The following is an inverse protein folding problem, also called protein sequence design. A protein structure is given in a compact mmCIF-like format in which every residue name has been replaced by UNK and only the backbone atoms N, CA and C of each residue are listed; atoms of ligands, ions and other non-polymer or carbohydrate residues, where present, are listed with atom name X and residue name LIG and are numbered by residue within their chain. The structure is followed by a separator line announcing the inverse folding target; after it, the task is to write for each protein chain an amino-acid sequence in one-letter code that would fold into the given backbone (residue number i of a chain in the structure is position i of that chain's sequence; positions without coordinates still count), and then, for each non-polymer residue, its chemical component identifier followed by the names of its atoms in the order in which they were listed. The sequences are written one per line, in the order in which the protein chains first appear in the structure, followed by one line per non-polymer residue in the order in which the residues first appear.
data_IF_468032055978
#
_entry.id   IF_468032055978
#
_cell.length_a   1.000
_cell.length_b   1.000
_cell.length_c   1.000
_cell.angle_alpha   90.00
_cell.angle_beta   90.00
_cell.angle_gamma   90.00
#
_symmetry.space_group_name_H-M   'P 1'
#
loop_
_entity.id
_entity.type
_entity.pdbx_description
1 polymer ?
#
# COMPACT_ATOMS: atom_id res chain seq x y z
N UNK A 1 -45.20 -11.14 -1.29
CA UNK A 1 -45.25 -9.32 -1.50
C UNK A 1 -44.61 -8.73 -0.82
N UNK A 2 -43.38 -8.36 -1.31
CA UNK A 2 -42.98 -7.44 -0.16
C UNK A 2 -42.20 -6.44 -1.17
N UNK A 3 -42.81 -5.29 -0.86
CA UNK A 3 -42.61 -3.98 -1.62
C UNK A 3 -41.00 -3.42 -0.99
N UNK A 4 -40.11 -3.36 -2.08
CA UNK A 4 -39.12 -2.76 -1.66
C UNK A 4 -38.68 -1.24 -2.50
N UNK A 5 -39.06 0.23 -1.88
CA UNK A 5 -38.83 1.10 -2.47
C UNK A 5 -37.68 1.80 -2.38
N UNK A 6 -37.28 2.03 -3.49
CA UNK A 6 -36.23 2.62 -3.43
C UNK A 6 -35.90 4.19 -3.10
N UNK A 7 -34.84 4.45 -2.70
CA UNK A 7 -34.86 5.99 -3.15
C UNK A 7 -33.31 5.94 -4.02
N UNK A 8 -33.05 7.01 -4.65
CA UNK A 8 -32.51 7.24 -5.56
C UNK A 8 -31.43 8.81 -4.85
N UNK A 9 -30.70 8.73 -4.67
CA UNK A 9 -29.61 9.99 -4.70
C UNK A 9 -28.97 10.55 -5.57
N UNK A 10 -29.32 12.00 -5.76
CA UNK A 10 -28.12 12.09 -7.41
C UNK A 10 -27.08 13.02 -6.96
N UNK A 11 -26.04 12.35 -7.39
CA UNK A 11 -24.64 12.93 -7.18
C UNK A 11 -24.63 13.79 -8.51
N UNK A 12 -24.09 15.19 -7.76
CA UNK A 12 -23.54 16.46 -8.64
C UNK A 12 -22.19 16.67 -8.25
N UNK A 13 -21.66 16.62 -9.49
CA UNK A 13 -19.66 16.72 -8.86
C UNK A 13 -19.27 17.88 -9.21
N UNK A 14 -19.15 19.22 -8.47
CA UNK A 14 -18.60 19.91 -8.67
C UNK A 14 -16.61 19.98 -9.37
N UNK A 15 -16.56 20.14 -10.86
CA UNK A 15 -15.10 20.62 -11.16
C UNK A 15 -14.81 22.04 -10.44
N UNK A 16 -13.86 22.21 -10.17
CA UNK A 16 -13.09 23.25 -10.01
C UNK A 16 -12.03 23.47 -10.83
N UNK A 17 -11.56 24.35 -11.65
CA UNK A 17 -10.27 24.47 -12.27
C UNK A 17 -9.54 25.29 -11.44
N UNK A 18 -8.18 24.79 -11.30
CA UNK A 18 -7.12 25.72 -10.98
C UNK A 18 -6.85 26.80 -12.20
N UNK A 19 -6.86 28.19 -10.98
CA UNK A 19 -5.66 28.97 -11.55
C UNK A 19 -4.27 29.68 -10.24
N UNK A 20 -3.38 29.85 -11.11
CA UNK A 20 -2.09 30.14 -10.48
C UNK A 20 -1.91 31.62 -9.54
N UNK A 21 -1.09 31.80 -8.91
CA UNK A 21 -0.48 32.96 -7.86
C UNK A 21 -0.79 34.14 -8.75
N UNK A 22 -0.10 34.97 -7.83
CA UNK A 22 0.61 35.23 -6.51
C UNK A 22 0.10 36.32 -5.58
N UNK A 23 0.39 36.36 -4.66
CA UNK A 23 0.12 37.37 -3.51
C UNK A 23 0.66 38.59 -3.67
N UNK A 24 0.37 39.92 -3.91
CA UNK A 24 0.69 41.71 -3.38
C UNK A 24 -0.30 42.37 -4.24
N UNK A 25 -0.70 43.38 -3.49
CA UNK A 25 -0.64 44.04 -2.24
C UNK A 25 -1.74 45.67 -2.27
N UNK A 26 -1.56 46.34 -1.07
CA UNK A 26 -2.15 47.41 -0.80
C UNK A 26 -3.72 47.75 -0.63
N UNK A 27 -3.91 47.86 0.87
CA UNK A 27 -4.80 49.01 1.79
C UNK A 27 -6.10 48.85 0.94
N UNK A 28 -7.06 48.78 2.00
CA UNK A 28 -7.78 50.42 2.18
C UNK A 28 -8.44 50.37 3.18
N UNK A 29 -8.69 51.52 4.19
CA UNK A 29 -9.46 51.80 5.34
C UNK A 29 -11.04 52.43 4.92
N UNK A 30 -11.39 52.74 5.62
CA UNK A 30 -12.76 53.28 5.59
C UNK A 30 -14.13 52.50 5.13
N UNK A 31 -15.37 52.41 4.98
CA UNK A 31 -16.90 53.02 5.18
C UNK A 31 -17.69 51.80 4.68
N UNK A 32 -19.39 52.19 5.74
CA UNK A 32 -20.60 51.53 5.94
C UNK A 32 -20.64 51.09 4.59
N UNK A 33 -22.02 50.04 4.94
CA UNK A 33 -22.77 49.62 3.67
C UNK A 33 -23.00 48.34 3.17
N UNK A 34 -24.02 47.54 3.02
CA UNK A 34 -24.83 47.15 3.65
C UNK A 34 -25.39 45.76 3.17
N UNK A 35 -26.39 44.98 3.60
CA UNK A 35 -26.81 43.54 3.41
C UNK A 35 -27.97 43.85 2.39
N UNK A 36 -27.82 43.76 1.05
CA UNK A 36 -29.63 43.85 0.27
C UNK A 36 -30.43 42.53 0.45
N UNK A 37 -31.42 43.24 0.99
CA UNK A 37 -32.21 42.50 0.67
C UNK A 37 -33.17 41.66 -0.65
N UNK A 38 -33.24 40.77 -1.09
CA UNK A 38 -34.21 40.24 -1.99
C UNK A 38 -34.11 38.39 -1.50
N UNK A 39 -36.23 38.03 -1.92
CA UNK A 39 -37.04 38.80 -2.16
C UNK A 39 -38.25 37.50 -1.91
N UNK A 40 -39.37 38.24 -1.26
CA UNK A 40 -40.52 37.59 -2.32
C UNK A 40 -41.46 38.56 -2.01
N UNK A 41 -42.32 38.32 -3.18
CA UNK A 41 -43.73 39.47 -3.01
C UNK A 41 -45.02 39.20 -2.12
N UNK A 42 -45.08 40.14 -2.01
CA UNK A 42 -46.75 39.93 -1.64
C UNK A 42 -47.48 41.16 -2.41
N UNK A 43 -48.68 41.03 -3.06
CA UNK A 43 -49.13 42.18 -3.69
C UNK A 43 -49.87 43.12 -3.36
N UNK A 44 -50.12 44.25 -3.95
CA UNK A 44 -50.70 45.44 -3.21
C UNK A 44 -52.45 44.85 -2.79
N UNK A 45 -52.30 45.73 -1.17
CA UNK A 45 -53.85 46.15 -1.10
C UNK A 45 -53.44 46.99 0.56
N UNK A 46 -53.54 48.14 0.67
CA UNK A 46 -53.83 49.25 1.14
C UNK A 46 -53.40 48.68 3.09
N UNK A 47 -52.36 49.37 3.22
CA UNK A 47 -51.69 49.94 4.64
C UNK A 47 -52.24 51.39 4.60
N UNK A 48 -53.38 51.70 4.95
CA UNK A 48 -53.83 53.34 5.70
C UNK A 48 -52.93 53.76 6.13
N UNK A 49 -52.66 55.27 6.63
CA UNK A 49 -52.47 55.76 7.49
C UNK A 49 -52.41 55.45 9.07
N UNK A 50 -53.25 55.24 8.96
CA UNK A 50 -53.80 54.59 10.30
C UNK A 50 -53.23 53.43 10.85
N UNK A 51 -52.55 52.70 10.20
CA UNK A 51 -51.88 51.60 10.62
C UNK A 51 -50.26 52.05 10.77
N UNK A 52 -49.84 53.28 9.98
CA UNK A 52 -48.12 53.77 10.03
C UNK A 52 -48.39 54.69 11.60
N UNK A 53 -50.07 55.40 11.70
CA UNK A 53 -49.90 55.82 13.41
C UNK A 53 -49.72 55.14 14.35
N UNK A 54 -51.06 53.94 14.02
CA UNK A 54 -50.51 52.92 14.98
C UNK A 54 -49.35 52.48 15.49
N UNK A 55 -48.68 52.13 14.12
CA UNK A 55 -47.16 51.55 14.87
C UNK A 55 -46.34 52.27 15.26
N UNK A 56 -46.31 54.08 14.77
CA UNK A 56 -45.75 55.34 16.22
C UNK A 56 -46.20 55.32 17.16
N UNK A 57 -47.43 54.99 17.65
CA UNK A 57 -48.22 55.20 18.51
C UNK A 57 -47.70 53.70 19.53
N UNK A 58 -47.78 52.58 19.42
CA UNK A 58 -46.96 51.07 19.95
C UNK A 58 -45.61 51.29 19.75
N UNK A 59 -44.75 52.22 19.01
CA UNK A 59 -43.35 52.51 19.25
C UNK A 59 -43.48 53.30 20.84
N UNK A 60 -43.82 54.17 20.68
CA UNK A 60 -43.96 54.78 22.15
C UNK A 60 -44.16 54.02 23.46
N UNK A 61 -45.23 52.50 23.16
CA UNK A 61 -45.74 51.59 24.17
C UNK A 61 -44.35 50.57 24.84
N UNK A 62 -43.06 50.82 24.24
CA UNK A 62 -42.26 50.09 24.31
C UNK A 62 -41.29 50.48 25.44
N UNK A 63 -41.43 52.33 25.77
CA UNK A 63 -40.88 52.48 26.74
C UNK A 63 -42.12 53.39 27.77
N UNK A 64 -43.14 52.79 28.03
CA UNK A 64 -44.22 52.49 28.63
C UNK A 64 -43.95 51.69 29.84
N UNK A 65 -43.51 50.58 29.65
CA UNK A 65 -43.41 49.76 30.32
C UNK A 65 -41.93 49.94 31.84
N UNK A 66 -41.56 50.78 31.54
CA UNK A 66 -40.47 51.45 32.58
C UNK A 66 -41.62 52.15 33.24
N UNK A 67 -42.23 53.22 33.11
CA UNK A 67 -42.70 54.47 33.67
C UNK A 67 -43.90 53.93 34.38
N UNK A 68 -44.50 52.42 34.66
CA UNK A 68 -45.45 51.96 34.83
C UNK A 68 -45.31 51.23 35.93
N UNK A 69 -43.77 50.81 36.40
CA UNK A 69 -43.55 50.22 37.66
C UNK A 69 -43.52 51.25 38.57
N UNK A 70 -44.03 52.76 38.52
CA UNK A 70 -44.08 53.93 39.77
C UNK A 70 -45.62 54.45 40.23
N UNK A 71 -45.68 54.18 40.63
CA UNK A 71 -46.67 55.03 41.56
C UNK A 71 -48.57 55.14 41.15
N UNK A 72 -48.32 55.55 39.35
CA UNK A 72 -49.38 56.67 38.56
C UNK A 72 -50.53 55.21 38.80
N UNK A 73 -49.86 53.64 38.84
CA UNK A 73 -51.08 52.66 38.89
C UNK A 73 -52.15 52.53 39.88
N UNK A 74 -51.66 53.07 41.34
CA UNK A 74 -52.35 53.08 42.40
C UNK A 74 -53.74 54.51 41.91
N UNK A 75 -54.07 55.46 41.50
CA UNK A 75 -54.64 56.27 41.19
C UNK A 75 -55.40 56.27 40.19
N UNK A 76 -56.76 55.08 40.42
CA UNK A 76 -57.94 54.59 39.46
C UNK A 76 -58.51 55.93 38.98
N UNK A 77 -58.67 56.69 39.72
CA UNK A 77 -59.61 58.18 39.47
C UNK A 77 -59.36 59.37 39.00
N UNK A 78 -57.87 58.99 38.26
CA UNK A 78 -57.71 60.05 37.13
C UNK A 78 -57.82 59.78 35.92
N UNK A 79 -57.76 58.47 35.41
CA UNK A 79 -58.18 57.97 34.24
C UNK A 79 -59.39 58.33 33.71
N UNK A 80 -60.36 58.84 34.61
CA UNK A 80 -61.75 58.57 34.10
C UNK A 80 -62.34 59.71 32.72
N UNK A 81 -61.37 60.98 33.83
CA UNK A 81 -61.36 62.30 33.71
C UNK A 81 -60.54 62.70 32.29
N UNK A 82 -59.66 62.15 32.20
CA UNK A 82 -58.56 62.28 30.55
C UNK A 82 -59.32 61.31 29.41
N UNK A 83 -59.84 60.24 29.69
CA UNK A 83 -60.87 60.13 28.53
C UNK A 83 -62.25 60.33 28.38
N UNK A 84 -62.15 61.41 28.86
CA UNK A 84 -63.86 62.17 28.75
C UNK A 84 -63.61 63.30 27.47
N UNK A 85 -62.46 63.81 27.46
CA UNK A 85 -62.73 65.12 26.78
C UNK A 85 -61.75 65.25 25.49
N UNK A 86 -61.15 64.25 25.36
CA UNK A 86 -60.24 64.24 24.24
C UNK A 86 -60.94 64.00 22.82
N UNK A 87 -61.78 62.36 22.56
CA UNK A 87 -61.69 62.09 21.37
C UNK A 87 -62.95 61.38 21.56
N UNK A 88 -64.22 62.12 20.48
CA UNK A 88 -65.07 62.24 19.67
C UNK A 88 -65.39 60.99 19.05
N UNK A 89 -64.30 60.76 17.91
CA UNK A 89 -64.15 59.81 16.81
C UNK A 89 -63.34 58.24 17.07
N UNK A 90 -63.21 57.77 17.84
CA UNK A 90 -62.72 56.35 17.73
C UNK A 90 -63.91 55.50 18.20
N UNK A 91 -63.83 54.94 16.79
CA UNK A 91 -64.88 53.82 16.91
C UNK A 91 -65.02 52.38 17.80
N UNK A 92 -63.89 52.36 18.70
CA UNK A 92 -63.52 51.55 19.43
C UNK A 92 -63.57 51.75 21.16
N UNK A 93 -64.96 50.77 21.50
CA UNK A 93 -64.77 51.22 23.72
C UNK A 93 -63.61 50.50 24.12
N UNK A 94 -63.86 51.47 25.50
CA UNK A 94 -62.57 51.18 26.60
C UNK A 94 -62.09 49.42 26.03
N UNK A 95 -63.33 48.86 26.80
CA UNK A 95 -63.28 47.14 27.02
C UNK A 95 -62.84 46.29 25.54
N UNK A 96 -63.11 46.74 23.83
CA UNK A 96 -62.38 46.73 22.88
C UNK A 96 -60.80 46.97 23.04
N UNK A 97 -60.52 48.14 23.10
CA UNK A 97 -58.90 48.46 23.79
C UNK A 97 -58.54 47.53 24.54
N UNK A 98 -58.90 47.15 25.69
CA UNK A 98 -58.56 46.66 26.41
C UNK A 98 -58.72 44.92 25.95
N UNK A 99 -59.85 44.14 25.43
CA UNK A 99 -59.40 42.91 24.77
C UNK A 99 -58.17 43.11 23.69
N UNK A 100 -57.92 44.19 22.93
CA UNK A 100 -56.90 43.74 22.51
C UNK A 100 -55.51 43.75 22.59
N UNK A 101 -55.33 44.47 23.71
CA UNK A 101 -54.25 44.84 24.31
C UNK A 101 -53.77 43.35 25.17
N UNK A 102 -55.17 42.30 26.01
CA UNK A 102 -54.77 41.46 26.34
C UNK A 102 -54.10 40.62 25.13
N UNK A 103 -55.17 40.19 23.74
CA UNK A 103 -55.39 39.36 23.18
C UNK A 103 -53.03 39.76 22.26
N UNK A 104 -53.25 40.99 22.08
CA UNK A 104 -51.30 41.30 22.05
C UNK A 104 -50.63 40.82 22.84
N UNK A 105 -50.55 40.84 24.82
CA UNK A 105 -50.07 40.22 25.26
C UNK A 105 -50.11 38.88 25.26
N UNK A 106 -51.10 38.18 25.54
CA UNK A 106 -51.36 36.84 24.64
C UNK A 106 -50.42 36.18 23.60
N UNK A 107 -50.69 36.69 22.38
CA UNK A 107 -49.57 36.53 21.16
C UNK A 107 -48.14 36.75 21.67
N UNK A 108 -47.93 37.46 22.13
CA UNK A 108 -46.17 38.31 22.84
C UNK A 108 -45.90 37.44 23.64
N UNK A 109 -46.29 36.97 24.73
CA UNK A 109 -46.23 35.50 25.69
C UNK A 109 -45.94 34.17 25.31
N UNK A 110 -46.69 33.69 23.93
CA UNK A 110 -47.02 33.00 23.07
C UNK A 110 -45.69 32.65 22.17
N UNK A 111 -45.02 33.73 21.35
CA UNK A 111 -43.70 34.39 20.83
C UNK A 111 -42.97 33.78 21.37
N UNK A 112 -42.70 34.26 22.98
CA UNK A 112 -41.63 34.31 23.78
C UNK A 112 -41.41 32.91 24.16
N UNK A 113 -42.53 32.56 24.43
CA UNK A 113 -42.28 30.62 24.87
C UNK A 113 -41.80 29.67 23.87
N UNK A 114 -42.55 30.03 22.86
CA UNK A 114 -41.95 29.51 21.26
C UNK A 114 -40.41 29.38 20.99
N UNK A 115 -39.64 31.06 21.11
CA UNK A 115 -38.29 31.08 21.06
C UNK A 115 -37.66 30.71 22.14
N UNK A 116 -38.23 30.82 23.20
CA UNK A 116 -37.27 29.86 24.58
C UNK A 116 -37.12 27.80 24.49
N UNK A 117 -38.59 27.63 23.49
CA UNK A 117 -38.21 26.30 23.54
C UNK A 117 -37.54 26.12 21.85
N UNK A 118 -37.25 26.59 20.98
CA UNK A 118 -36.70 26.79 20.21
C UNK A 118 -35.24 26.72 20.16
N UNK A 119 -34.71 27.81 21.38
CA UNK A 119 -33.40 28.10 21.96
C UNK A 119 -32.76 26.88 22.63
N UNK A 120 -33.41 25.79 23.24
CA UNK A 120 -33.51 25.11 23.99
C UNK A 120 -33.20 23.83 23.21
N UNK A 121 -33.89 23.75 22.13
CA UNK A 121 -33.63 22.57 21.17
C UNK A 121 -32.14 22.72 20.60
N UNK A 122 -32.21 23.95 19.96
CA UNK A 122 -31.08 24.46 19.45
C UNK A 122 -29.58 23.71 20.14
N UNK A 123 -29.76 24.01 21.09
CA UNK A 123 -28.69 23.63 22.23
C UNK A 123 -28.45 22.78 22.71
N UNK A 124 -29.66 21.63 22.45
CA UNK A 124 -29.67 20.20 22.65
C UNK A 124 -28.69 19.45 21.13
N UNK A 125 -29.53 20.11 20.07
CA UNK A 125 -28.63 19.69 18.82
C UNK A 125 -27.33 19.75 18.98
N UNK A 126 -26.77 21.12 19.40
CA UNK A 126 -25.62 21.32 19.09
C UNK A 126 -24.88 20.49 20.49
N UNK A 127 -25.00 20.13 21.53
CA UNK A 127 -24.60 19.12 22.03
C UNK A 127 -24.45 17.50 21.40
N UNK A 128 -25.59 17.15 20.38
CA UNK A 128 -25.19 16.45 19.73
C UNK A 128 -24.16 16.09 18.70
N UNK A 129 -24.49 17.00 18.07
CA UNK A 129 -23.56 17.80 17.07
C UNK A 129 -22.32 17.53 17.34
N UNK A 130 -21.73 18.36 18.12
CA UNK A 130 -20.22 17.97 19.30
C UNK A 130 -19.71 16.37 19.82
N UNK A 131 -20.98 15.95 19.98
CA UNK A 131 -20.57 14.71 20.65
C UNK A 131 -20.31 13.07 19.46
N UNK A 132 -21.12 13.71 18.04
CA UNK A 132 -20.61 12.84 16.73
C UNK A 132 -19.26 13.56 16.21
N UNK A 133 -19.06 14.67 16.48
CA UNK A 133 -17.64 15.26 16.05
C UNK A 133 -16.39 14.63 16.60
N UNK A 134 -16.51 14.42 18.30
CA UNK A 134 -15.86 13.89 18.85
C UNK A 134 -15.62 12.27 18.53
N UNK A 135 -16.97 11.92 18.71
CA UNK A 135 -16.86 10.41 18.31
C UNK A 135 -15.78 9.69 16.76
N UNK A 136 -16.23 10.80 15.79
CA UNK A 136 -15.73 10.94 14.94
C UNK A 136 -14.29 11.01 14.74
N UNK A 137 -13.69 12.10 15.24
CA UNK A 137 -12.44 12.42 15.60
C UNK A 137 -11.51 10.99 16.37
N UNK A 138 -12.22 10.44 17.17
CA UNK A 138 -11.61 9.04 17.66
C UNK A 138 -11.46 8.33 16.73
N UNK A 139 -12.48 7.71 15.91
CA UNK A 139 -12.39 7.06 14.81
C UNK A 139 -11.53 6.82 13.80
N UNK A 140 -11.22 8.13 13.50
CA UNK A 140 -10.61 8.53 12.74
C UNK A 140 -9.06 8.35 12.88
N UNK A 141 -8.58 8.54 14.16
CA UNK A 141 -7.43 8.28 14.87
C UNK A 141 -7.42 7.13 15.25
N UNK A 142 -7.75 6.15 15.55
CA UNK A 142 -8.15 4.90 15.45
C UNK A 142 -7.80 4.40 13.70
N UNK A 143 -8.45 4.73 12.58
CA UNK A 143 -8.17 4.40 11.27
C UNK A 143 -6.80 4.36 10.70
N UNK A 144 -6.10 5.89 11.37
CA UNK A 144 -4.82 6.11 10.64
C UNK A 144 -3.65 5.47 12.05
N UNK A 145 -3.93 5.27 12.77
CA UNK A 145 -3.10 3.92 13.75
C UNK A 145 -2.95 2.69 13.20
N UNK A 146 -3.88 2.39 12.87
CA UNK A 146 -4.01 0.76 11.97
C UNK A 146 -3.43 0.87 10.22
N UNK A 147 -4.07 2.10 9.63
CA UNK A 147 -3.33 2.31 8.32
C UNK A 147 -1.39 2.45 8.80
N UNK A 148 -0.93 2.73 9.57
CA UNK A 148 0.47 2.91 10.76
C UNK A 148 0.66 1.15 10.30
N UNK A 149 0.22 0.60 11.20
CA UNK A 149 0.26 -0.71 11.39
C UNK A 149 0.76 -1.81 10.34
N UNK A 150 -0.81 -1.68 9.70
CA UNK A 150 -0.47 -2.28 7.95
C UNK A 150 0.61 -2.12 7.24
N UNK A 151 0.89 -0.65 7.09
CA UNK A 151 2.40 -0.27 6.42
C UNK A 151 3.47 -0.73 7.02
N UNK A 152 3.88 -1.29 8.00
CA UNK A 152 4.60 -2.26 8.59
C UNK A 152 4.83 -3.19 8.79
N UNK A 153 3.50 -3.81 8.50
CA UNK A 153 3.65 -5.33 8.33
C UNK A 153 3.85 -5.53 6.56
N UNK A 154 3.29 -5.01 5.69
CA UNK A 154 3.41 -4.72 4.36
C UNK A 154 4.57 -4.54 3.96
N UNK A 155 5.54 -3.75 4.83
CA UNK A 155 7.48 -3.71 4.98
C UNK A 155 7.86 -5.11 5.04
N UNK A 156 7.56 -5.94 6.00
CA UNK A 156 8.04 -6.93 6.77
C UNK A 156 7.37 -7.94 5.71
N UNK A 157 6.26 -8.10 4.96
CA UNK A 157 5.80 -9.21 4.30
C UNK A 157 7.07 -8.94 2.92
N UNK A 158 7.21 -7.89 2.11
CA UNK A 158 8.25 -7.46 1.43
C UNK A 158 9.64 -7.92 1.81
N UNK A 159 10.22 -8.18 2.67
CA UNK A 159 11.53 -8.35 3.18
C UNK A 159 11.84 -9.93 2.89
N UNK A 160 10.63 -10.20 3.73
CA UNK A 160 10.17 -12.07 3.53
C UNK A 160 9.85 -12.67 2.41
N UNK A 161 9.36 -12.30 1.07
CA UNK A 161 9.59 -12.44 -0.07
C UNK A 161 10.31 -11.93 -0.40
N UNK A 162 11.40 -11.05 -0.63
CA UNK A 162 12.64 -11.15 -1.18
C UNK A 162 14.03 -11.86 -0.55
N UNK A 163 13.82 -12.39 0.53
CA UNK A 163 14.49 -13.70 1.28
C UNK A 163 14.36 -14.64 0.40
N UNK A 164 12.65 -14.78 0.44
CA UNK A 164 12.56 -16.21 0.18
C UNK A 164 12.75 -16.67 -1.78
N UNK A 165 12.71 -15.28 -2.31
CA UNK A 165 13.32 -15.47 -3.66
C UNK A 165 15.16 -15.81 -3.91
N UNK A 166 15.75 -15.02 -2.71
CA UNK A 166 17.20 -15.89 -2.37
C UNK A 166 17.31 -17.24 -2.20
N UNK A 167 16.34 -17.15 -1.60
CA UNK A 167 16.76 -18.56 -1.17
C UNK A 167 16.45 -19.59 -2.27
N UNK A 168 15.69 -19.55 -2.93
CA UNK A 168 15.25 -20.48 -4.06
C UNK A 168 16.06 -20.51 -4.89
N UNK A 169 16.88 -19.04 -5.77
CA UNK A 169 17.85 -18.95 -6.56
C UNK A 169 18.95 -19.68 -5.95
N UNK A 170 19.60 -19.80 -5.00
CA UNK A 170 20.26 -20.34 -4.20
C UNK A 170 19.97 -21.88 -4.39
N UNK A 171 18.73 -22.54 -4.56
CA UNK A 171 18.43 -24.12 -4.61
C UNK A 171 18.93 -24.43 -6.00
N UNK A 172 17.95 -23.48 -6.58
CA UNK A 172 18.11 -23.90 -8.40
C UNK A 172 19.31 -23.98 -8.96
N UNK A 173 20.48 -22.94 -8.36
CA UNK A 173 22.03 -23.24 -8.80
C UNK A 173 22.49 -24.35 -8.33
N UNK A 174 22.00 -24.22 -6.75
CA UNK A 174 22.96 -25.42 -6.31
C UNK A 174 22.61 -26.88 -6.97
N UNK A 175 21.47 -26.90 -6.85
CA UNK A 175 20.57 -28.45 -7.71
C UNK A 175 21.12 -28.53 -8.67
N UNK A 176 21.54 -27.57 -9.49
CA UNK A 176 22.25 -28.10 -10.91
C UNK A 176 23.93 -28.28 -11.08
N UNK A 177 24.57 -27.17 -10.09
CA UNK A 177 25.55 -27.18 -9.98
C UNK A 177 26.39 -28.91 -9.25
N UNK A 178 25.21 -28.95 -8.13
CA UNK A 178 26.62 -29.67 -7.28
C UNK A 178 25.49 -31.13 -6.91
N UNK A 179 24.05 -31.07 -6.65
CA UNK A 179 22.68 -31.84 -6.09
C UNK A 179 23.11 -33.11 -7.48
N UNK A 180 22.51 -32.70 -8.40
CA UNK A 180 22.76 -33.12 -9.72
C UNK A 180 23.66 -33.85 -9.98
N UNK A 181 25.05 -33.41 -10.60
CA UNK A 181 26.37 -34.27 -10.40
C UNK A 181 26.38 -35.33 -9.38
N UNK A 182 26.50 -35.31 -8.02
CA UNK A 182 26.42 -35.99 -7.01
C UNK A 182 25.32 -36.87 -6.85
N UNK A 183 24.29 -36.68 -7.40
CA UNK A 183 23.12 -37.76 -7.83
C UNK A 183 23.97 -39.14 -8.84
N UNK A 184 24.32 -38.59 -10.14
CA UNK A 184 24.95 -39.18 -11.26
C UNK A 184 25.99 -39.94 -10.19
N UNK A 185 26.81 -39.65 -9.61
CA UNK A 185 28.26 -39.65 -9.32
C UNK A 185 27.65 -41.24 -8.65
N UNK A 186 26.60 -40.69 -7.31
CA UNK A 186 26.16 -41.81 -6.78
C UNK A 186 25.86 -43.36 -7.44
N UNK A 187 24.56 -42.46 -8.48
CA UNK A 187 23.81 -43.80 -9.70
C UNK A 187 25.03 -44.82 -10.40
N UNK A 188 26.04 -43.80 -10.96
CA UNK A 188 26.94 -44.57 -11.30
C UNK A 188 28.14 -45.12 -10.61
N UNK A 189 28.18 -45.02 -9.56
CA UNK A 189 29.07 -45.70 -8.69
C UNK A 189 30.45 -44.96 -8.97
N UNK A 190 31.04 -44.12 -9.82
CA UNK A 190 32.11 -43.56 -10.30
C UNK A 190 32.07 -41.99 -10.28
N UNK A 191 33.36 -41.57 -9.92
CA UNK A 191 33.70 -40.32 -10.21
C UNK A 191 33.25 -39.32 -11.23
N UNK A 192 32.29 -38.19 -11.05
CA UNK A 192 31.99 -37.22 -12.70
C UNK A 192 33.32 -36.14 -12.83
N UNK A 193 33.48 -36.06 -13.63
CA UNK A 193 34.88 -35.08 -13.87
C UNK A 193 34.43 -33.68 -13.84
N UNK A 194 33.06 -33.31 -13.53
CA UNK A 194 32.64 -31.72 -13.24
C UNK A 194 32.69 -31.80 -11.84
N UNK A 195 32.62 -32.74 -11.07
CA UNK A 195 33.03 -32.40 -9.51
C UNK A 195 34.36 -32.84 -9.30
N UNK A 196 35.21 -33.57 -9.77
CA UNK A 196 36.70 -33.42 -9.41
C UNK A 196 37.13 -31.87 -10.14
N UNK A 197 36.59 -31.33 -10.56
CA UNK A 197 36.33 -29.84 -11.42
C UNK A 197 36.25 -29.11 -9.90
N UNK A 198 34.97 -29.38 -9.49
CA UNK A 198 34.58 -27.77 -8.39
C UNK A 198 35.42 -28.37 -7.01
N UNK A 199 35.79 -27.17 -6.79
CA UNK A 199 36.46 -27.31 -5.85
C UNK A 199 36.10 -26.70 -4.85
N UNK A 200 35.49 -25.44 -4.92
CA UNK A 200 34.76 -24.27 -3.79
C UNK A 200 33.41 -23.76 -4.52
N UNK A 201 32.77 -23.66 -3.91
CA UNK A 201 31.74 -22.78 -3.65
C UNK A 201 31.42 -21.50 -3.15
N UNK A 202 31.40 -20.18 -3.27
CA UNK A 202 30.91 -19.17 -2.63
C UNK A 202 29.75 -18.79 -2.87
N UNK A 203 29.45 -18.44 -1.94
CA UNK A 203 27.73 -17.81 -1.90
C UNK A 203 28.48 -16.00 -0.94
N UNK A 204 27.90 -15.70 -1.62
CA UNK A 204 27.57 -14.12 -1.18
C UNK A 204 26.83 -13.47 -0.54
N UNK A 205 26.79 -12.40 0.18
CA UNK A 205 25.91 -11.85 1.26
C UNK A 205 24.84 -12.63 1.60
N UNK A 206 24.42 -13.85 1.92
CA UNK A 206 23.99 -14.79 2.51
C UNK A 206 23.48 -14.25 3.67
N UNK A 207 22.28 -14.40 4.59
CA UNK A 207 21.56 -14.86 5.59
C UNK A 207 21.99 -16.36 6.34
N UNK A 208 22.31 -16.38 7.33
CA UNK A 208 22.72 -17.70 7.97
C UNK A 208 21.30 -18.37 7.26
N UNK A 209 19.96 -17.73 7.47
CA UNK A 209 19.03 -18.80 7.00
C UNK A 209 19.05 -19.39 5.45
N UNK A 210 19.52 -18.68 4.78
CA UNK A 210 19.87 -18.69 3.52
C UNK A 210 20.84 -20.67 3.17
N UNK A 211 21.76 -19.53 4.50
CA UNK A 211 22.94 -21.15 3.91
C UNK A 211 22.39 -22.18 5.00
N UNK A 212 21.54 -21.75 6.11
CA UNK A 212 20.91 -23.22 6.32
C UNK A 212 20.00 -23.75 5.82
N UNK A 213 19.04 -23.50 4.56
CA UNK A 213 18.89 -23.96 3.93
C UNK A 213 19.23 -24.91 2.63
N UNK A 214 20.36 -24.06 2.15
CA UNK A 214 21.08 -24.54 1.29
C UNK A 214 21.59 -25.90 1.40
N UNK A 215 22.04 -25.86 2.76
CA UNK A 215 22.64 -26.92 3.72
C UNK A 215 22.18 -28.31 4.01
N UNK A 216 21.04 -27.91 4.32
CA UNK A 216 19.44 -28.85 4.32
C UNK A 216 19.38 -29.74 3.01
N UNK A 217 19.34 -28.46 2.05
CA UNK A 217 18.88 -28.99 0.75
C UNK A 217 20.24 -30.54 -0.21
N UNK A 218 21.64 -29.60 0.17
CA UNK A 218 22.55 -30.68 -0.45
C UNK A 218 22.80 -32.19 0.86
N UNK A 219 22.48 -31.74 1.55
CA UNK A 219 22.03 -33.14 3.03
C UNK A 219 21.13 -34.38 2.53
N UNK A 220 19.85 -33.90 2.48
CA UNK A 220 18.61 -34.30 2.37
C UNK A 220 18.70 -35.28 0.66
N UNK A 221 19.22 -34.32 -0.17
CA UNK A 221 19.36 -34.26 -1.90
C UNK A 221 20.25 -35.22 -3.00
N UNK A 222 21.61 -34.96 -1.98
CA UNK A 222 22.72 -35.61 -2.21
C UNK A 222 23.63 -36.76 -2.18
N UNK A 223 22.96 -37.20 -0.70
CA UNK A 223 23.99 -37.70 -0.16
C UNK A 223 25.37 -37.81 0.16
N UNK A 224 25.80 -36.54 0.08
CA UNK A 224 26.64 -35.93 0.01
C UNK A 224 26.95 -35.66 1.77
N UNK A 225 28.12 -35.92 2.93
CA UNK A 225 28.32 -35.87 4.05
C UNK A 225 28.64 -34.23 3.91
N UNK A 226 28.00 -33.48 5.26
CA UNK A 226 28.58 -32.16 5.17
C UNK A 226 29.48 -32.10 6.59
N UNK A 227 30.64 -31.57 6.41
CA UNK A 227 31.42 -31.22 7.94
C UNK A 227 31.12 -29.42 8.22
N UNK A 228 30.70 -28.89 9.52
CA UNK A 228 30.60 -27.89 9.36
C UNK A 228 31.74 -27.29 10.08
N UNK A 229 33.00 -25.91 9.87
CA UNK A 229 33.64 -25.78 10.48
C UNK A 229 33.72 -23.93 10.54
N UNK A 230 33.46 -23.53 12.05
CA UNK A 230 33.50 -22.19 12.28
C UNK A 230 34.71 -21.51 12.36
N UNK A 231 35.42 -21.04 11.21
CA UNK A 231 36.99 -20.08 11.83
C UNK A 231 36.79 -19.50 13.33
N UNK A 232 35.34 -18.10 13.30
CA UNK A 232 35.64 -17.91 14.87
C UNK A 232 36.23 -18.98 15.95
N UNK A 233 35.44 -20.05 15.69
CA UNK A 233 35.66 -21.08 16.77
C UNK A 233 37.00 -21.49 16.99
N UNK A 234 38.11 -21.48 16.13
CA UNK A 234 39.22 -21.84 16.13
C UNK A 234 40.76 -21.12 15.59
N UNK A 235 41.55 -21.35 15.55
CA UNK A 235 43.08 -21.07 15.71
C UNK A 235 43.48 -21.45 14.68
N UNK A 236 44.56 -20.70 13.81
CA UNK A 236 44.83 -20.96 12.52
C UNK A 236 45.24 -22.24 12.71
N UNK A 237 46.68 -23.06 13.87
CA UNK A 237 46.90 -23.74 13.80
C UNK A 237 45.80 -25.19 13.90
N UNK A 238 44.04 -25.05 14.75
CA UNK A 238 43.55 -25.33 14.26
C UNK A 238 42.98 -25.87 13.29
N UNK A 239 42.89 -24.66 12.53
CA UNK A 239 41.78 -24.93 10.76
C UNK A 239 43.01 -25.68 10.65
N UNK A 240 44.19 -25.67 10.12
CA UNK A 240 44.73 -26.62 9.58
C UNK A 240 44.83 -28.09 9.65
N UNK A 241 44.86 -28.21 11.20
CA UNK A 241 44.59 -29.47 11.66
C UNK A 241 42.95 -29.92 11.46
N UNK A 242 42.02 -29.05 11.98
CA UNK A 242 40.75 -29.73 11.05
C UNK A 242 40.59 -29.96 9.55
N UNK A 243 41.30 -29.19 8.99
CA UNK A 243 41.24 -29.13 7.17
C UNK A 243 41.68 -30.58 7.09
N UNK A 244 43.02 -30.71 7.51
CA UNK A 244 44.18 -32.28 7.48
C UNK A 244 43.11 -33.37 7.57
N UNK A 245 42.22 -33.42 9.16
CA UNK A 245 41.73 -34.81 9.51
C UNK A 245 40.70 -34.95 8.31
N UNK A 246 39.56 -33.75 8.30
CA UNK A 246 38.54 -33.69 7.22
C UNK A 246 38.88 -34.28 6.04
N UNK A 247 39.93 -33.76 5.31
CA UNK A 247 40.16 -34.42 3.88
C UNK A 247 40.82 -35.79 3.67
N UNK A 248 41.57 -36.04 5.02
CA UNK A 248 41.95 -37.80 5.22
C UNK A 248 40.85 -38.54 5.62
N UNK A 249 40.00 -37.81 6.18
CA UNK A 249 38.59 -38.88 6.53
C UNK A 249 37.59 -39.27 4.57
N UNK A 250 38.01 -38.12 4.69
CA UNK A 250 36.73 -37.79 3.46
C UNK A 250 37.29 -38.56 1.98
N UNK A 251 38.68 -38.90 2.01
CA UNK A 251 39.64 -39.48 1.08
C UNK A 251 38.71 -40.83 0.64
N UNK A 252 39.07 -41.49 1.86
CA UNK A 252 38.36 -43.21 1.88
C UNK A 252 37.18 -42.92 1.78
N UNK A 253 36.22 -41.91 2.09
CA UNK A 253 34.80 -42.47 1.65
C UNK A 253 34.29 -42.56 0.19
N UNK A 254 33.25 -43.39 -0.22
CA UNK A 254 32.66 -43.48 -0.97
C UNK A 254 31.97 -42.23 -1.72
N UNK A 255 31.27 -41.36 -0.62
CA UNK A 255 30.39 -39.99 -1.14
C UNK A 255 31.66 -38.71 -0.74
N UNK A 256 31.21 -37.79 -1.70
CA UNK A 256 31.91 -36.60 -1.23
C UNK A 256 31.80 -36.14 0.30
N UNK A 257 32.43 -35.46 0.49
CA UNK A 257 32.40 -34.68 1.92
C UNK A 257 32.23 -33.26 1.13
N UNK A 258 31.10 -32.73 1.88
CA UNK A 258 31.03 -30.98 1.66
C UNK A 258 31.49 -30.42 2.57
N UNK A 259 32.53 -29.30 2.74
CA UNK A 259 33.26 -28.46 3.86
C UNK A 259 32.68 -27.39 4.22
N UNK A 260 31.51 -26.96 4.95
CA UNK A 260 30.63 -25.48 5.08
C UNK A 260 31.55 -24.85 6.34
N UNK A 261 32.19 -23.53 5.85
CA UNK A 261 32.92 -22.85 6.31
C UNK A 261 32.73 -21.61 6.43
N UNK A 262 32.15 -21.37 8.02
CA UNK A 262 32.12 -19.82 8.49
C UNK A 262 32.93 -18.91 8.90
N UNK A 263 32.40 -18.02 8.69
CA UNK A 263 33.54 -16.83 9.36
C UNK A 263 34.81 -17.19 8.02
N UNK A 264 34.70 -17.24 7.59
CA UNK A 264 36.27 -17.47 6.04
C UNK A 264 36.76 -16.63 6.13
N UNK A 265 36.08 -15.21 6.19
CA UNK A 265 36.90 -14.12 5.59
C UNK A 265 37.92 -13.89 6.87
N UNK A 266 37.57 -14.40 8.12
CA UNK A 266 39.05 -14.48 9.76
C UNK A 266 40.00 -14.50 8.75
N UNK A 267 40.55 -15.46 7.99
CA UNK A 267 41.66 -16.36 7.62
C UNK A 267 42.18 -15.81 5.98
N UNK A 268 40.81 -15.67 5.34
CA UNK A 268 40.89 -15.51 3.95
C UNK A 268 41.38 -14.07 3.44
N UNK A 269 41.10 -13.07 4.51
CA UNK A 269 41.30 -11.76 4.49
C UNK A 269 42.83 -11.51 3.60
N UNK A 270 42.90 -10.71 3.01
CA UNK A 270 44.45 -10.07 2.63
C UNK A 270 44.67 -9.45 3.34
N UNK A 271 45.71 -9.80 4.47
CA UNK A 271 46.09 -9.39 5.86
C UNK A 271 47.77 -9.95 5.80
N UNK A 272 48.77 -9.20 6.21
CA UNK A 272 50.64 -10.26 6.63
C UNK A 272 50.50 -11.02 7.90
N UNK A 273 49.32 -10.80 8.52
CA UNK A 273 48.88 -12.05 9.15
C UNK A 273 48.57 -13.52 9.28
N UNK A 274 47.50 -12.90 7.99
CA UNK A 274 46.79 -14.50 7.20
C UNK A 274 47.84 -15.21 6.29
N UNK A 275 48.81 -14.55 5.69
CA UNK A 275 49.82 -14.60 4.84
C UNK A 275 50.11 -16.32 5.09
N UNK A 276 50.38 -17.06 5.98
CA UNK A 276 51.05 -18.17 6.12
C UNK A 276 49.39 -19.02 6.27
N UNK A 277 48.22 -18.93 6.78
CA UNK A 277 47.44 -19.71 6.32
C UNK A 277 46.77 -19.65 4.78
N UNK A 278 46.92 -18.30 4.52
CA UNK A 278 46.28 -18.37 2.84
C UNK A 278 47.37 -19.28 2.12
N UNK A 279 48.80 -19.85 2.21
CA UNK A 279 49.41 -20.40 1.64
C UNK A 279 48.72 -21.69 1.77
N UNK A 280 48.12 -21.99 2.87
CA UNK A 280 47.73 -23.54 3.18
C UNK A 280 46.15 -23.64 2.06
N UNK A 281 45.88 -22.87 2.88
CA UNK A 281 44.15 -22.82 2.39
C UNK A 281 44.06 -22.91 0.83
N UNK A 282 45.11 -22.20 0.46
CA UNK A 282 45.26 -21.74 -1.41
C UNK A 282 45.48 -22.68 -2.26
N UNK A 283 46.65 -23.70 -1.10
CA UNK A 283 47.01 -25.33 -1.55
C UNK A 283 45.78 -26.13 -1.39
N UNK A 284 45.02 -26.32 -0.24
CA UNK A 284 44.08 -27.28 -0.56
C UNK A 284 42.99 -26.85 -1.05
N UNK A 285 42.75 -25.76 -1.11
CA UNK A 285 41.50 -25.46 -2.65
C UNK A 285 41.60 -25.97 -3.95
N UNK A 286 42.92 -25.75 -4.48
CA UNK A 286 43.35 -26.06 -6.11
C UNK A 286 42.85 -27.22 -5.94
N UNK A 287 42.83 -28.46 -5.08
CA UNK A 287 43.09 -29.92 -5.12
C UNK A 287 42.17 -30.56 -4.50
N UNK A 288 40.92 -29.98 -3.38
CA UNK A 288 40.63 -30.83 -2.38
C UNK A 288 39.36 -31.80 -3.51
N UNK A 289 38.59 -31.41 -4.74
CA UNK A 289 37.60 -32.02 -5.02
C UNK A 289 38.57 -33.37 -5.59
N UNK A 290 39.08 -32.91 -6.67
CA UNK A 290 39.84 -34.22 -7.04
C UNK A 290 41.16 -35.00 -6.49
N UNK A 291 41.75 -34.74 -5.42
CA UNK A 291 42.34 -35.39 -4.36
C UNK A 291 42.09 -35.60 -2.86
N UNK A 292 40.91 -35.08 -2.39
CA UNK A 292 40.43 -35.75 -1.46
C UNK A 292 38.77 -35.31 -1.10
N UNK A 293 38.02 -35.65 -2.30
CA UNK A 293 36.63 -36.37 -2.56
C UNK A 293 35.97 -35.42 -1.83
N UNK A 294 36.48 -33.75 -1.50
CA UNK A 294 35.45 -32.75 -0.46
C UNK A 294 35.63 -31.39 -1.51
N UNK A 295 34.29 -30.91 -1.20
CA UNK A 295 34.39 -29.25 -1.85
C UNK A 295 33.47 -28.74 -0.53
N UNK A 296 34.43 -27.34 -0.64
CA UNK A 296 34.35 -26.40 -0.06
C UNK A 296 33.10 -25.44 -0.23
N UNK A 297 32.27 -25.09 0.71
CA UNK A 297 31.46 -24.13 0.24
C UNK A 297 31.66 -22.99 1.85
N UNK A 298 31.61 -21.95 1.49
CA UNK A 298 31.41 -20.55 2.21
C UNK A 298 30.50 -19.52 1.89
N UNK A 299 30.16 -18.79 3.07
CA UNK A 299 29.67 -17.30 3.23
C UNK A 299 30.77 -16.47 2.65
N UNK A 300 30.34 -15.65 2.59
CA UNK A 300 31.49 -14.38 1.73
C UNK A 300 30.37 -13.44 1.82
N UNK A 301 30.68 -11.97 2.76
CA UNK A 301 29.93 -11.01 2.60
C UNK A 301 30.55 -10.02 1.25
N UNK A 302 31.97 -9.73 1.66
CA UNK A 302 32.35 -8.78 0.64
C UNK A 302 33.58 -9.54 0.52
N UNK A 303 33.38 -10.41 -0.93
CA UNK A 303 34.43 -11.64 -1.93
C UNK A 303 35.90 -10.70 -1.70
N UNK A 304 35.61 -8.99 -2.33
CA UNK A 304 36.43 -8.45 -2.99
C UNK A 304 37.94 -8.02 -2.03
N UNK A 305 37.56 -8.32 -0.22
CA UNK A 305 38.42 -8.08 0.65
C UNK A 305 39.52 -9.35 0.99
N UNK A 306 38.68 -10.78 0.56
CA UNK A 306 39.46 -11.95 0.53
C UNK A 306 40.95 -11.68 -0.33
N UNK A 307 42.29 -12.81 -0.21
CA UNK A 307 43.02 -12.58 -0.79
C UNK A 307 43.08 -13.37 -2.21
N UNK A 308 43.56 -12.32 -3.08
CA UNK A 308 43.55 -13.03 -4.62
C UNK A 308 43.90 -13.99 -4.84
N UNK A 309 44.51 -14.66 -4.03
CA UNK A 309 45.10 -16.32 -3.75
C UNK A 309 44.04 -17.10 -3.39
N UNK A 310 42.65 -16.63 -2.94
CA UNK A 310 41.96 -17.49 -2.20
C UNK A 310 40.80 -17.40 -3.45
N UNK A 311 40.25 -16.09 -3.92
CA UNK A 311 39.44 -15.56 -4.64
C UNK A 311 39.72 -16.28 -6.01
N UNK A 312 40.72 -16.77 -6.62
CA UNK A 312 40.50 -16.88 -8.27
C UNK A 312 39.51 -18.25 -8.94
N UNK A 313 39.27 -17.74 -9.94
CA UNK A 313 38.32 -19.02 -10.38
C UNK A 313 38.54 -20.75 -10.50
N UNK A 314 39.97 -21.20 -10.43
CA UNK A 314 40.62 -21.99 -10.38
C UNK A 314 39.99 -22.60 -8.90
N UNK A 315 39.64 -22.08 -7.85
CA UNK A 315 39.78 -22.81 -6.65
C UNK A 315 38.08 -22.29 -6.06
N UNK A 316 37.28 -21.35 -6.67
CA UNK A 316 36.01 -20.85 -6.47
C UNK A 316 35.28 -20.85 -7.81
N UNK A 317 34.58 -21.81 -8.20
CA UNK A 317 34.37 -22.34 -9.78
C UNK A 317 32.78 -21.76 -9.82
N UNK A 318 32.32 -21.47 -8.50
CA UNK A 318 30.73 -20.91 -8.35
C UNK A 318 30.81 -19.60 -7.64
N UNK A 319 30.34 -18.24 -7.49
CA UNK A 319 30.09 -17.57 -7.52
C UNK A 319 28.32 -16.98 -7.28
N UNK A 320 27.68 -17.01 -6.58
CA UNK A 320 26.75 -16.37 -6.25
C UNK A 320 26.15 -15.55 -5.40
N UNK A 321 26.08 -14.56 -5.69
CA UNK A 321 25.98 -13.13 -5.12
C UNK A 321 24.36 -13.14 -4.83
N UNK A 322 23.81 -13.50 -4.15
CA UNK A 322 22.62 -13.07 -3.38
C UNK A 322 22.22 -11.67 -3.29
N UNK A 323 22.76 -10.61 -3.10
CA UNK A 323 22.63 -9.16 -3.16
C UNK A 323 21.95 -9.09 -5.13
N UNK A 324 23.17 -9.34 -5.95
CA UNK A 324 22.41 -9.16 -7.16
C UNK A 324 21.83 -10.47 -7.67
N UNK A 325 20.45 -10.87 -6.89
CA UNK A 325 19.75 -11.26 -7.65
C UNK A 325 18.82 -10.27 -7.74
N UNK A 326 19.29 -9.49 -8.70
CA UNK A 326 18.52 -8.74 -9.47
C UNK A 326 17.31 -9.49 -9.86
N UNK A 327 15.42 -8.77 -9.72
CA UNK A 327 14.77 -9.54 -10.23
C UNK A 327 14.72 -10.01 -11.64
N UNK A 328 15.83 -10.15 -12.11
CA UNK A 328 16.41 -11.11 -13.08
C UNK A 328 16.61 -12.88 -12.77
N UNK A 329 15.28 -13.55 -13.17
CA UNK A 329 15.72 -15.19 -13.30
C UNK A 329 14.93 -15.87 -12.42
N UNK A 330 13.80 -15.50 -11.83
CA UNK A 330 12.73 -16.34 -12.32
C UNK A 330 12.13 -15.88 -13.61
N UNK A 331 12.49 -15.64 -14.50
CA UNK A 331 11.82 -15.44 -15.81
C UNK A 331 11.99 -16.35 -16.80
N UNK A 332 11.50 -17.81 -16.50
CA UNK A 332 10.83 -18.60 -17.70
C UNK A 332 10.15 -18.64 -18.50
N UNK A 333 9.99 -19.27 -19.53
CA UNK A 333 8.79 -19.04 -20.64
C UNK A 333 8.81 -20.35 -21.05
N UNK A 334 8.40 -21.94 -20.18
CA UNK A 334 8.18 -22.69 -20.89
C UNK A 334 6.83 -22.62 -21.96
N UNK A 335 7.31 -23.58 -23.19
CA UNK A 335 6.31 -23.69 -24.09
C UNK A 335 5.25 -25.07 -23.10
N UNK A 336 4.15 -24.33 -23.16
CA UNK A 336 2.55 -25.50 -22.98
C UNK A 336 2.18 -25.72 -24.79
N UNK A 337 0.99 -26.80 -24.15
CA UNK A 337 0.20 -27.16 -25.98
C UNK A 337 -0.10 -26.30 -26.59
N UNK A 338 -0.62 -25.01 -26.52
CA UNK A 338 -1.09 -24.03 -26.99
C UNK A 338 -0.39 -22.52 -26.74
N UNK A 339 0.61 -22.58 -25.84
CA UNK A 339 0.65 -21.12 -25.44
C UNK A 339 2.39 -21.42 -24.68
N UNK A 340 2.08 -20.17 -23.46
CA UNK A 340 3.84 -20.08 -23.05
C UNK A 340 3.56 -19.91 -21.53
N UNK A 341 4.04 -20.76 -20.85
CA UNK A 341 3.92 -20.45 -19.09
C UNK A 341 5.14 -19.80 -18.80
N UNK A 342 4.70 -18.00 -18.37
CA UNK A 342 5.82 -17.17 -17.88
C UNK A 342 5.38 -17.62 -16.41
N UNK A 343 6.58 -18.02 -15.69
CA UNK A 343 6.83 -18.01 -14.70
C UNK A 343 7.57 -16.80 -14.31
N UNK A 344 7.07 -15.66 -12.95
CA UNK A 344 7.66 -14.55 -12.40
C UNK A 344 7.78 -15.05 -10.84
N UNK A 345 7.72 -15.91 -10.89
CA UNK A 345 8.03 -16.32 -8.87
C UNK A 345 8.20 -17.87 -8.67
N UNK A 346 8.36 -18.07 -7.57
CA UNK A 346 8.72 -19.56 -6.88
C UNK A 346 7.45 -20.28 -6.59
N UNK A 347 6.31 -19.62 -6.32
CA UNK A 347 4.98 -20.23 -6.17
C UNK A 347 4.09 -20.86 -7.55
N UNK A 348 3.36 -21.82 -7.53
CA UNK A 348 2.50 -22.40 -9.11
C UNK A 348 2.00 -21.12 -9.16
N UNK A 349 1.33 -20.37 -8.15
CA UNK A 349 0.41 -18.87 -8.62
C UNK A 349 1.35 -18.09 -9.29
N UNK A 350 2.57 -17.40 -9.10
CA UNK A 350 3.89 -17.25 -9.35
C UNK A 350 3.76 -17.30 -11.03
N UNK A 351 2.96 -17.91 -12.02
CA UNK A 351 2.99 -17.61 -13.30
C UNK A 351 1.80 -17.43 -14.37
N UNK A 352 1.92 -17.00 -15.17
CA UNK A 352 0.61 -16.54 -16.05
C UNK A 352 0.47 -17.68 -17.64
N UNK A 353 -0.06 -17.83 -18.18
CA UNK A 353 -0.06 -18.25 -19.37
C UNK A 353 -0.26 -17.05 -20.47
N UNK A 354 0.74 -17.64 -21.12
CA UNK A 354 0.75 -16.00 -22.51
C UNK A 354 0.25 -16.74 -23.59
N UNK A 355 -0.13 -16.24 -24.63
CA UNK A 355 -0.89 -16.96 -25.97
C UNK A 355 -0.90 -15.72 -27.02
N UNK A 356 -0.53 -16.34 -28.14
CA UNK A 356 -0.71 -14.90 -29.23
C UNK A 356 -2.25 -14.71 -29.32
N UNK A 357 -2.30 -13.67 -30.08
CA UNK A 357 -3.51 -13.42 -29.96
C UNK A 357 -4.42 -14.25 -31.51
N UNK A 358 -5.89 -14.02 -31.03
CA UNK A 358 -6.70 -15.02 -32.14
C UNK A 358 -6.06 -16.34 -32.53
N UNK A 359 -6.27 -17.02 -30.92
CA UNK A 359 -5.74 -18.09 -31.37
C UNK A 359 -4.15 -18.67 -31.96
N UNK A 360 -3.38 -17.89 -31.77
CA UNK A 360 -1.93 -17.92 -32.34
C UNK A 360 -2.44 -17.10 -33.60
N UNK A 361 -3.55 -16.92 -34.67
CA UNK A 361 -3.24 -16.64 -36.05
C UNK A 361 -2.25 -15.24 -35.42
N UNK A 362 -2.53 -13.99 -35.32
CA UNK A 362 -2.63 -12.57 -34.86
C UNK A 362 -0.89 -12.59 -33.94
N UNK A 363 0.73 -12.32 -34.46
CA UNK A 363 1.83 -12.37 -33.85
C UNK A 363 1.89 -11.08 -33.15
N UNK A 364 0.85 -10.07 -33.61
CA UNK A 364 1.20 -8.55 -32.95
C UNK A 364 0.51 -8.39 -31.61
N UNK A 365 -0.26 -9.37 -31.20
CA UNK A 365 -1.42 -9.30 -29.68
C UNK A 365 -0.45 -10.53 -29.40
N UNK A 366 -0.42 -10.32 -28.16
CA UNK A 366 -0.08 -11.17 -27.13
C UNK A 366 -0.85 -11.02 -25.48
N UNK A 367 -1.67 -12.14 -25.72
CA UNK A 367 -3.03 -12.45 -24.60
C UNK A 367 -2.44 -12.81 -23.53
N UNK A 368 -2.51 -11.95 -22.20
CA UNK A 368 -2.40 -12.77 -20.77
C UNK A 368 -4.13 -12.97 -20.53
N UNK A 369 -3.78 -14.30 -19.86
CA UNK A 369 -4.61 -15.39 -19.38
C UNK A 369 -4.69 -15.33 -17.96
N UNK A 370 -5.16 -13.74 -17.25
CA UNK A 370 -5.25 -13.66 -15.90
C UNK A 370 -6.37 -12.44 -16.03
N UNK A 371 -7.08 -12.52 -14.89
CA UNK A 371 -7.90 -11.15 -13.93
C UNK A 371 -6.94 -10.92 -12.89
N UNK A 372 -5.68 -11.34 -12.60
CA UNK A 372 -5.05 -10.60 -11.47
C UNK A 372 -4.39 -9.46 -11.44
N UNK A 373 -4.20 -8.41 -11.46
CA UNK A 373 -3.58 -7.14 -11.52
C UNK A 373 -1.69 -7.34 -11.41
N UNK A 374 -1.76 -8.11 -10.61
CA UNK A 374 -0.52 -8.65 -10.12
C UNK A 374 0.18 -9.38 -11.08
N UNK A 375 -0.51 -10.23 -11.84
CA UNK A 375 0.62 -11.28 -12.85
C UNK A 375 -0.12 -10.17 -13.98
N UNK A 376 -0.64 -9.29 -14.20
CA UNK A 376 -0.48 -8.36 -15.53
C UNK A 376 0.79 -7.89 -15.63
N UNK A 377 0.42 -6.81 -14.19
CA UNK A 377 1.69 -5.71 -13.96
C UNK A 377 3.55 -6.41 -14.22
N UNK A 378 3.16 -7.80 -13.89
CA UNK A 378 4.36 -8.85 -13.62
C UNK A 378 4.54 -9.12 -15.23
N UNK A 379 3.60 -9.27 -16.15
CA UNK A 379 4.23 -9.26 -17.59
C UNK A 379 4.36 -8.11 -18.38
N UNK A 380 3.65 -7.24 -17.40
CA UNK A 380 4.57 -5.74 -17.97
C UNK A 380 5.80 -5.10 -17.93
N UNK A 381 6.13 -5.23 -17.04
CA UNK A 381 7.77 -4.81 -16.25
C UNK A 381 8.65 -6.23 -16.82
N UNK A 382 7.81 -7.15 -17.71
CA UNK A 382 9.24 -7.77 -18.36
C UNK A 382 9.20 -8.21 -19.79
N UNK A 383 7.97 -7.42 -20.61
CA UNK A 383 7.62 -7.05 -21.84
C UNK A 383 9.13 -7.49 -22.80
N UNK A 384 10.23 -6.24 -22.35
CA UNK A 384 11.34 -6.47 -23.48
C UNK A 384 11.92 -7.81 -23.18
N UNK A 385 11.69 -8.57 -21.98
CA UNK A 385 12.35 -10.03 -22.10
C UNK A 385 11.24 -10.88 -23.14
N UNK A 386 10.16 -10.16 -22.84
CA UNK A 386 9.10 -11.57 -23.53
C UNK A 386 9.94 -11.26 -25.00
N UNK A 387 9.59 -9.82 -25.73
CA UNK A 387 9.75 -9.84 -26.68
C UNK A 387 11.57 -10.16 -27.38
N UNK A 388 12.33 -10.81 -26.32
CA UNK A 388 13.65 -11.80 -26.82
C UNK A 388 13.06 -12.97 -27.51
N UNK A 389 12.29 -13.56 -26.92
CA UNK A 389 11.99 -14.59 -27.39
C UNK A 389 11.52 -14.82 -29.13
N UNK A 390 11.42 -15.69 -29.89
CA UNK A 390 11.56 -15.56 -31.13
C UNK A 390 10.09 -15.21 -31.37
N UNK A 391 9.27 -16.12 -31.23
CA UNK A 391 7.74 -16.11 -31.36
C UNK A 391 6.97 -15.11 -30.92
N UNK A 392 7.53 -14.67 -30.05
CA UNK A 392 6.71 -12.86 -29.05
C UNK A 392 7.51 -11.69 -29.84
N UNK A 393 8.42 -12.05 -30.91
CA UNK A 393 9.33 -10.50 -31.29
C UNK A 393 8.46 -9.63 -32.26
N UNK A 394 6.99 -10.13 -32.76
CA UNK A 394 6.53 -8.95 -33.45
C UNK A 394 5.29 -8.67 -32.50
N UNK A 395 4.88 -8.65 -31.20
CA UNK A 395 4.13 -7.95 -30.29
C UNK A 395 4.31 -6.75 -30.32
N UNK A 396 2.67 -6.17 -30.63
CA UNK A 396 2.66 -4.58 -30.33
C UNK A 396 1.55 -4.08 -29.24
N UNK A 397 0.59 -5.39 -29.13
CA UNK A 397 -0.73 -4.96 -28.17
C UNK A 397 -0.67 -6.03 -27.17
N UNK A 398 -1.21 -6.24 -26.29
CA UNK A 398 -1.68 -6.63 -25.16
C UNK A 398 -3.20 -6.82 -24.93
N UNK A 399 -3.47 -7.67 -24.60
CA UNK A 399 -4.72 -8.54 -24.24
C UNK A 399 -4.68 -9.20 -22.93
N UNK A 400 -6.05 -8.87 -22.04
CA UNK A 400 -6.41 -9.60 -20.69
C UNK A 400 -7.99 -9.46 -21.06
N UNK A 401 -8.66 -10.33 -20.47
CA UNK A 401 -9.74 -10.07 -19.68
C UNK A 401 -10.11 -9.62 -18.43
N UNK A 402 -11.05 -8.69 -18.43
CA UNK A 402 -11.54 -7.54 -16.95
C UNK A 402 -10.66 -7.67 -16.06
N UNK A 403 -9.81 -7.22 -15.48
CA UNK A 403 -8.89 -7.43 -14.21
C UNK A 403 -9.34 -6.78 -13.21
N UNK A 404 -8.88 -7.24 -12.01
CA UNK A 404 -9.74 -7.51 -10.94
C UNK A 404 -10.07 -5.96 -10.28
N UNK A 405 -9.27 -5.19 -10.52
CA UNK A 405 -9.57 -3.68 -9.89
C UNK A 405 -8.81 -2.67 -11.69
N UNK A 406 -9.92 -1.92 -12.04
CA UNK A 406 -10.00 -1.27 -13.48
C UNK A 406 -8.82 0.32 -12.67
N UNK A 407 -9.02 0.86 -11.69
CA UNK A 407 -8.46 1.82 -11.09
C UNK A 407 -6.86 2.11 -11.18
N UNK A 408 -6.12 0.71 -11.24
CA UNK A 408 -4.44 0.62 -10.79
C UNK A 408 -4.21 0.17 -12.62
N UNK A 409 -5.12 -0.23 -13.42
CA UNK A 409 -4.38 -0.10 -15.30
C UNK A 409 -4.99 0.84 -15.72
N UNK A 410 -4.59 2.03 -15.82
CA UNK A 410 -4.95 3.67 -15.90
C UNK A 410 -5.40 3.26 -18.02
N UNK A 411 -4.20 2.59 -18.30
CA UNK A 411 -3.62 2.34 -19.32
C UNK A 411 -4.31 1.22 -20.20
N UNK A 412 -4.79 0.54 -19.90
CA UNK A 412 -5.87 0.00 -20.61
C UNK A 412 -6.94 0.05 -21.27
N UNK A 413 -7.36 -0.18 -22.19
CA UNK A 413 -8.59 0.50 -22.99
C UNK A 413 -9.78 -0.35 -23.24
N UNK A 414 -11.01 -0.66 -22.71
CA UNK A 414 -12.06 -1.76 -23.22
C UNK A 414 -12.00 -1.86 -24.43
N UNK A 415 -11.94 -2.89 -25.11
CA UNK A 415 -12.41 -3.29 -26.63
C UNK A 415 -14.13 -3.31 -26.45
N UNK A 416 -14.11 -2.56 -27.49
CA UNK A 416 -15.94 -2.50 -27.40
C UNK A 416 -16.38 -3.85 -28.46
N UNK A 417 -17.41 -4.71 -27.78
CA UNK A 417 -18.15 -5.93 -28.67
C UNK A 417 -17.44 -7.33 -28.59
N UNK A 418 -15.89 -7.12 -27.73
CA UNK A 418 -14.84 -8.08 -27.68
C UNK A 418 -14.83 -9.12 -26.04
N UNK A 419 -15.44 -9.94 -26.00
CA UNK A 419 -15.71 -10.69 -25.05
C UNK A 419 -14.93 -12.17 -24.98
N UNK A 420 -14.65 -12.73 -23.77
CA UNK A 420 -14.17 -13.91 -23.26
C UNK A 420 -14.84 -15.15 -23.93
N UNK A 421 -15.32 -16.03 -24.15
CA UNK A 421 -15.90 -17.19 -24.03
C UNK A 421 -16.71 -17.30 -22.64
N UNK A 422 -16.78 -16.93 -21.57
CA UNK A 422 -17.39 -16.82 -20.41
C UNK A 422 -17.86 -15.33 -20.27
N UNK A 423 -17.85 -14.47 -21.71
CA UNK A 423 -18.83 -13.70 -21.44
C UNK A 423 -18.07 -12.51 -20.63
N UNK A 424 -16.96 -12.55 -20.10
CA UNK A 424 -15.75 -11.07 -19.95
C UNK A 424 -15.71 -10.46 -20.94
N UNK A 425 -15.76 -8.99 -21.10
CA UNK A 425 -14.98 -7.87 -21.57
C UNK A 425 -13.52 -8.10 -21.33
N UNK A 426 -12.97 -7.62 -22.79
CA UNK A 426 -11.86 -7.91 -22.77
C UNK A 426 -11.20 -6.02 -23.05
N UNK A 427 -10.00 -6.34 -22.36
CA UNK A 427 -8.95 -5.06 -22.32
C UNK A 427 -7.82 -5.15 -23.27
N UNK A 428 -6.92 -3.78 -23.80
CA UNK A 428 -6.02 -3.70 -24.50
C UNK A 428 -5.26 -2.63 -23.83
N UNK A 429 -4.02 -2.72 -24.77
CA UNK A 429 -2.91 -1.96 -24.08
C UNK A 429 -2.01 -2.17 -24.97
N UNK A 430 -1.35 -1.11 -26.11
CA UNK A 430 -0.52 -0.79 -27.02
C UNK A 430 0.37 -0.66 -26.11
N UNK A 431 1.31 -1.56 -26.52
CA UNK A 431 2.88 -1.77 -26.35
C UNK A 431 3.94 -0.03 -26.58
#
# INVERSE_FOLDING_TARGET
MKIIAAVKSPNIYLNAPKLTHPISSVNHKTDKFEPSFTGQQYDSGYYTDQEIELAKKYKYAKNFDEHLRTDIWNSFSGWKQLWGSYYKDTQYTFDEVKKLINELRKNDNNLTTKISRLETELSETDKKIIEKENKQKELTEKIEKQITKNKEKQKEIKKIETEQKRISYLKENINNALILPLKAEKELGKKVVVLDRLNGIMVSNASSLMMNALINSVKHNSGCEVEKVDFNDLTEKEVIKKFKEISQSAANKKNRTLIYVENFEKYAKNTPENETIIGKLKNFLQYCSAKYNCIVLTNVDEPNHLSPEINADHRFKIHLDTKNVRENTIMDCVQVLDGYNLKFGLQKEDSVNLFLGDSGYNQEILWIDSFENEKIDAVLENIDKIKKIDKFKKIRQIQCPKPNSTEELKSFVKLENRYTYDNKPIYQKSL
#
